data_IF_862907366201
#
_entry.id   IF_862907366201
#
_cell.length_a   1.000
_cell.length_b   1.000
_cell.length_c   1.000
_cell.angle_alpha   90.00
_cell.angle_beta   90.00
_cell.angle_gamma   90.00
#
_symmetry.space_group_name_H-M   'P 1'
#
loop_
_entity.id
_entity.type
_entity.pdbx_description
1 polymer ?
#
# COMPACT_ATOMS: atom_id res chain seq x y z
N UNK A 1 -6.43 -3.03 -17.22
CA UNK A 1 -6.69 -1.50 -17.37
C UNK A 1 -8.13 -0.89 -17.73
N UNK A 2 -8.47 -0.06 -16.88
CA UNK A 2 -9.89 0.66 -17.78
C UNK A 2 -10.00 0.58 -19.13
N UNK A 3 -11.21 0.30 -19.60
CA UNK A 3 -11.68 1.05 -20.95
C UNK A 3 -12.83 1.94 -20.81
N UNK A 4 -12.90 2.77 -21.53
CA UNK A 4 -13.96 3.15 -21.94
C UNK A 4 -15.12 2.44 -21.42
N UNK A 5 -15.51 1.76 -22.10
CA UNK A 5 -16.79 0.86 -21.33
C UNK A 5 -16.54 0.28 -20.32
N UNK A 6 -15.63 -0.15 -19.04
CA UNK A 6 -15.97 -0.19 -17.85
C UNK A 6 -16.52 0.25 -17.04
N UNK A 7 -17.83 -0.53 -16.53
CA UNK A 7 -18.55 -0.26 -14.89
C UNK A 7 -17.60 0.38 -13.77
N UNK A 8 -17.92 1.15 -13.08
CA UNK A 8 -17.84 1.04 -11.87
C UNK A 8 -17.92 0.47 -11.23
N UNK A 9 -18.55 -0.73 -10.99
CA UNK A 9 -18.90 -2.03 -10.05
C UNK A 9 -18.03 -3.23 -10.90
N UNK A 10 -17.09 -3.38 -11.95
CA UNK A 10 -16.29 -3.99 -12.60
C UNK A 10 -15.09 -3.38 -11.55
N UNK A 11 -14.23 -2.03 -11.99
CA UNK A 11 -13.57 -1.40 -11.26
C UNK A 11 -13.23 -1.55 -9.44
N UNK A 12 -14.42 -1.51 -8.93
CA UNK A 12 -14.18 -1.81 -7.38
C UNK A 12 -14.06 -3.36 -7.54
N UNK A 13 -14.43 -4.28 -8.15
CA UNK A 13 -14.58 -5.79 -7.87
C UNK A 13 -13.35 -6.29 -7.59
N UNK A 14 -12.15 -5.51 -9.20
CA UNK A 14 -11.00 -5.75 -9.36
C UNK A 14 -10.24 -5.17 -7.78
N UNK A 15 -10.18 -4.11 -7.66
CA UNK A 15 -9.70 -3.21 -6.46
C UNK A 15 -9.29 -4.09 -5.38
N UNK A 16 -10.88 -4.35 -4.50
CA UNK A 16 -11.43 -5.29 -3.72
C UNK A 16 -10.47 -6.83 -3.58
N UNK A 17 -10.31 -7.14 -4.73
CA UNK A 17 -9.79 -8.47 -5.27
C UNK A 17 -8.28 -7.94 -4.66
N UNK A 18 -7.81 -7.66 -5.30
CA UNK A 18 -5.76 -6.38 -5.31
C UNK A 18 -5.83 -6.10 -3.65
N UNK A 19 -6.96 -5.67 -3.04
CA UNK A 19 -6.53 -5.14 -1.49
C UNK A 19 -6.10 -6.68 -0.99
N UNK A 20 -7.25 -7.48 -1.21
CA UNK A 20 -7.55 -8.61 -0.03
C UNK A 20 -6.01 -9.40 -0.75
N UNK A 21 -6.09 -9.36 -1.87
CA UNK A 21 -4.24 -10.34 -1.90
C UNK A 21 -2.81 -9.44 -1.40
N UNK A 22 -3.20 -8.04 -1.33
CA UNK A 22 -1.78 -7.35 -0.69
C UNK A 22 -2.36 -7.33 1.22
N UNK A 23 -3.36 -7.54 1.38
CA UNK A 23 -3.39 -6.92 2.69
C UNK A 23 -4.32 -8.00 3.67
N UNK A 24 -4.48 -9.00 3.17
CA UNK A 24 -5.03 -10.15 3.68
C UNK A 24 -6.47 -9.82 4.05
N UNK A 25 -7.46 -11.09 4.49
CA UNK A 25 -8.62 -10.63 5.23
C UNK A 25 -8.61 -9.50 6.67
N UNK A 26 -7.82 -9.40 7.41
CA UNK A 26 -7.40 -8.29 7.99
C UNK A 26 -7.42 -7.00 7.55
N UNK A 27 -7.21 -6.79 6.48
CA UNK A 27 -6.54 -5.72 5.68
C UNK A 27 -8.39 -5.09 5.19
N UNK A 28 -8.64 -5.97 4.94
CA UNK A 28 -10.49 -5.58 4.25
C UNK A 28 -11.25 -4.49 5.81
N UNK A 29 -10.85 -4.92 6.98
CA UNK A 29 -11.70 -4.56 7.58
C UNK A 29 -12.53 -2.81 7.68
N UNK A 30 -11.93 -1.85 7.40
CA UNK A 30 -12.11 -0.47 6.74
C UNK A 30 -13.01 -0.61 5.92
N UNK A 31 -12.78 -1.22 4.84
CA UNK A 31 -13.71 -1.07 3.95
C UNK A 31 -14.99 -2.11 4.19
N UNK A 32 -15.10 -3.11 4.93
CA UNK A 32 -16.10 -3.71 5.02
C UNK A 32 -17.18 -3.07 6.54
N UNK A 33 -16.38 -2.66 7.11
CA UNK A 33 -17.32 -1.78 8.63
C UNK A 33 -17.74 -0.50 8.28
N UNK A 34 -16.94 -0.20 7.18
CA UNK A 34 -17.14 1.48 6.84
C UNK A 34 -18.71 1.65 6.62
N UNK A 35 -18.92 3.03 7.70
CA UNK A 35 -20.56 3.67 7.67
C UNK A 35 -20.82 4.41 6.48
N UNK A 36 -21.64 5.39 6.50
CA UNK A 36 -21.80 6.23 5.18
C UNK A 36 -21.14 7.64 5.56
N UNK A 37 -20.15 8.02 6.55
CA UNK A 37 -19.59 8.95 6.51
C UNK A 37 -18.11 8.10 5.49
N UNK A 38 -17.71 7.06 6.27
CA UNK A 38 -16.60 6.71 5.70
C UNK A 38 -16.54 6.11 3.96
N UNK A 39 -17.69 5.70 3.45
CA UNK A 39 -17.91 4.65 2.19
C UNK A 39 -17.25 5.47 1.06
N UNK A 40 -17.22 6.85 0.91
CA UNK A 40 -16.93 7.47 0.04
C UNK A 40 -15.58 7.55 -0.38
N UNK A 41 -14.64 7.14 0.71
CA UNK A 41 -13.11 7.47 1.24
C UNK A 41 -12.57 5.48 0.47
N UNK A 42 -13.58 5.01 1.26
CA UNK A 42 -13.33 3.44 0.90
C UNK A 42 -13.56 2.92 -0.73
N UNK A 43 -14.51 3.35 -1.16
CA UNK A 43 -15.16 3.62 -2.65
C UNK A 43 -14.02 3.94 -3.73
N UNK A 44 -13.48 4.83 -3.59
CA UNK A 44 -12.56 6.00 -3.65
C UNK A 44 -11.18 5.07 -3.64
N UNK A 45 -10.42 4.75 -2.88
CA UNK A 45 -9.79 3.91 -2.39
C UNK A 45 -9.94 2.48 -3.02
N UNK A 46 -10.59 1.79 -3.02
CA UNK A 46 -10.99 0.32 -3.95
C UNK A 46 -11.19 0.73 -5.27
N UNK A 47 -12.19 1.54 -5.68
CA UNK A 47 -12.29 1.35 -7.12
C UNK A 47 -11.26 2.39 -7.70
N UNK A 48 -10.71 2.92 -7.63
CA UNK A 48 -9.72 4.13 -8.34
C UNK A 48 -8.27 3.64 -8.03
N UNK A 49 -7.97 3.53 -6.81
CA UNK A 49 -6.60 3.50 -6.50
C UNK A 49 -6.34 1.94 -6.93
N UNK A 50 -7.29 0.99 -6.28
CA UNK A 50 -6.70 -0.74 -6.47
C UNK A 50 -7.26 -0.61 -7.99
N UNK A 51 -8.37 -0.31 -8.27
CA UNK A 51 -9.00 -0.84 -9.33
C UNK A 51 -9.14 -1.00 -10.67
N UNK A 52 -8.16 0.75 -11.24
CA UNK A 52 -8.03 1.42 -12.02
C UNK A 52 -6.30 1.93 -11.79
N UNK A 53 -5.51 2.15 -10.80
CA UNK A 53 -4.29 2.50 -11.27
C UNK A 53 -3.36 1.26 -10.85
N UNK A 54 -3.47 0.60 -9.25
CA UNK A 54 -2.69 -0.58 -9.15
C UNK A 54 -2.76 -1.82 -10.49
N UNK A 55 -3.71 -1.49 -10.41
CA UNK A 55 -3.85 -2.97 -11.46
C UNK A 55 -3.54 -2.69 -12.70
N UNK A 56 -3.08 -1.51 -13.26
CA UNK A 56 -2.33 -1.44 -14.55
C UNK A 56 -1.26 -2.36 -14.82
N UNK A 57 -0.87 -2.59 -15.50
CA UNK A 57 0.21 -4.01 -16.12
C UNK A 57 1.32 -2.85 -16.49
N UNK A 58 1.30 -2.12 -16.35
CA UNK A 58 2.94 -0.61 -16.93
C UNK A 58 3.67 -1.32 -15.58
N UNK A 59 3.24 -1.43 -14.17
CA UNK A 59 4.17 -1.56 -12.99
C UNK A 59 3.72 -2.56 -12.73
N UNK A 60 4.49 -3.67 -12.19
CA UNK A 60 4.31 -4.57 -11.10
C UNK A 60 3.33 -4.18 -9.60
N UNK A 61 2.23 -5.03 -8.96
CA UNK A 61 2.03 -4.80 -7.93
C UNK A 61 3.06 -4.56 -6.62
N UNK A 62 4.33 -5.52 -6.73
CA UNK A 62 5.74 -5.67 -6.44
C UNK A 62 6.33 -4.35 -6.29
N UNK A 63 6.64 -3.38 -7.66
CA UNK A 63 7.12 -2.50 -7.92
C UNK A 63 6.27 -0.88 -7.03
N UNK A 64 5.37 -1.18 -7.52
CA UNK A 64 3.95 -0.31 -6.89
C UNK A 64 4.37 -0.11 -5.40
N UNK A 65 4.15 -1.27 -4.60
CA UNK A 65 4.74 -1.15 -3.55
C UNK A 65 6.02 -0.54 -2.99
N UNK A 66 7.18 -0.94 -3.85
CA UNK A 66 8.33 -0.32 -3.25
C UNK A 66 8.32 1.23 -3.56
N UNK A 67 7.81 1.64 -4.65
CA UNK A 67 7.41 3.19 -4.98
C UNK A 67 6.91 3.70 -3.97
N UNK A 68 5.66 3.17 -2.98
CA UNK A 68 4.30 3.85 -2.32
C UNK A 68 5.41 3.78 -1.28
N UNK A 69 6.26 2.85 -0.67
CA UNK A 69 6.95 2.83 0.27
C UNK A 69 8.01 4.22 0.82
N UNK A 70 8.67 4.10 -0.52
CA UNK A 70 9.50 5.60 -0.44
C UNK A 70 8.71 6.74 -0.49
N UNK A 71 7.83 6.92 -1.07
CA UNK A 71 7.05 8.55 -0.94
C UNK A 71 6.26 8.35 0.27
N UNK A 72 5.82 7.14 0.75
CA UNK A 72 5.37 7.69 2.26
C UNK A 72 6.45 7.90 3.47
N UNK A 73 7.43 7.06 3.10
CA UNK A 73 8.86 7.79 3.85
C UNK A 73 9.08 9.43 3.81
N UNK A 74 9.15 9.34 2.64
CA UNK A 74 9.37 10.67 2.41
C UNK A 74 8.38 11.76 2.70
N UNK A 75 7.03 11.30 2.37
CA UNK A 75 6.01 12.52 3.13
C UNK A 75 5.76 12.37 4.42
N UNK A 76 6.57 11.77 5.49
CA UNK A 76 6.09 11.39 7.21
C UNK A 76 5.03 11.08 7.01
N UNK A 77 4.39 10.08 6.66
CA UNK A 77 3.00 9.14 6.66
C UNK A 77 2.92 7.85 7.46
N UNK A 78 3.38 7.93 9.19
CA UNK A 78 4.13 6.73 9.67
C UNK A 78 2.99 5.42 9.54
N UNK A 79 1.30 5.89 9.66
CA UNK A 79 0.50 4.87 9.43
C UNK A 79 0.36 4.15 8.09
N UNK A 80 0.23 5.06 7.42
CA UNK A 80 -0.18 4.81 5.97
C UNK A 80 1.17 3.79 5.57
N UNK A 81 2.37 4.69 6.04
CA UNK A 81 3.64 3.58 5.78
C UNK A 81 3.50 2.20 6.14
N UNK A 82 2.97 2.19 7.88
CA UNK A 82 2.88 0.53 7.85
C UNK A 82 2.29 -0.34 7.47
N UNK A 83 1.11 0.42 6.89
CA UNK A 83 0.03 -0.34 6.11
C UNK A 83 0.76 -0.78 4.86
N UNK A 84 1.34 0.11 4.36
CA UNK A 84 2.34 -0.27 3.24
C UNK A 84 3.66 -1.47 3.24
N UNK A 85 3.82 -1.28 4.29
CA UNK A 85 4.68 -2.47 4.61
C UNK A 85 4.39 -3.36 4.55
N UNK A 86 3.36 -4.05 5.36
CA UNK A 86 2.04 -4.78 5.28
C UNK A 86 2.11 -5.22 3.84
N UNK A 87 1.47 -4.74 3.27
CA UNK A 87 1.38 -4.93 1.82
C UNK A 87 2.55 -5.23 0.80
N UNK A 88 2.99 -4.45 1.00
CA UNK A 88 4.82 -5.07 0.00
C UNK A 88 5.03 -6.16 0.98
N UNK A 89 5.02 -6.87 1.89
CA UNK A 89 5.36 -8.30 1.82
C UNK A 89 4.51 -9.22 1.24
N UNK A 90 3.43 -8.82 1.18
CA UNK A 90 2.05 -9.85 0.70
C UNK A 90 1.85 -9.47 -0.85
N UNK A 91 3.03 -8.50 -1.30
CA UNK A 91 3.09 -8.56 -3.02
C UNK A 91 4.38 -8.75 -3.12
N UNK A 92 5.30 -9.42 -2.03
CA UNK A 92 6.68 -10.18 -2.84
C UNK A 92 8.28 -9.32 -2.39
N UNK A 93 7.80 -7.87 -1.57
CA UNK A 93 9.14 -7.36 -1.03
C UNK A 93 9.21 -7.91 0.17
N UNK A 94 10.61 -8.05 -0.02
CA UNK A 94 11.33 -8.68 0.67
C UNK A 94 11.88 -7.70 2.01
N UNK A 95 11.75 -8.48 3.34
CA UNK A 95 12.49 -7.37 4.50
C UNK A 95 13.80 -6.70 4.11
N UNK A 96 14.43 -7.45 2.89
CA UNK A 96 15.88 -6.93 2.90
C UNK A 96 15.78 -6.07 1.92
N UNK A 97 14.64 -6.11 0.41
CA UNK A 97 14.46 -4.82 0.19
C UNK A 97 13.65 -3.44 0.49
N UNK A 98 13.19 -3.65 1.68
CA UNK A 98 12.29 -2.66 2.66
C UNK A 98 13.77 -1.89 2.50
N UNK A 99 14.74 -2.33 3.54
CA UNK A 99 15.75 -1.77 3.81
C UNK A 99 16.60 -1.19 3.07
N UNK A 100 16.98 -1.70 1.69
CA UNK A 100 17.45 -0.76 0.99
C UNK A 100 16.41 0.14 -0.12
N UNK A 101 15.33 0.17 0.48
CA UNK A 101 14.53 1.65 0.04
C UNK A 101 14.82 2.63 0.98
N UNK A 102 14.51 2.05 1.99
CA UNK A 102 14.57 3.30 3.35
C UNK A 102 15.71 3.58 2.98
N UNK A 103 17.19 3.04 2.95
CA UNK A 103 18.58 3.39 2.73
C UNK A 103 18.42 4.07 1.63
N UNK A 104 18.26 3.97 0.73
CA UNK A 104 18.04 5.03 -0.59
C UNK A 104 16.82 6.14 -0.10
N UNK A 105 15.96 5.92 0.17
CA UNK A 105 15.15 7.21 0.36
C UNK A 105 16.02 8.55 1.44
N UNK A 106 16.95 7.80 2.54
CA UNK A 106 17.48 8.25 3.23
C UNK A 106 18.15 9.86 2.26
N UNK A 107 18.62 9.60 1.35
CA UNK A 107 19.55 10.70 0.78
C UNK A 107 18.82 11.60 0.12
N UNK A 108 17.25 11.00 -0.22
CA UNK A 108 16.12 12.37 -0.57
C UNK A 108 15.83 12.86 -0.05
N UNK A 109 15.08 12.03 1.33
CA UNK A 109 14.06 12.63 2.27
C UNK A 109 14.61 13.06 3.93
N UNK A 110 16.01 13.25 3.92
CA UNK A 110 16.52 13.35 5.13
C UNK A 110 17.01 12.40 6.04
N UNK A 111 18.12 12.20 6.96
CA UNK A 111 18.22 11.60 8.18
C UNK A 111 16.82 11.59 8.88
N UNK A 112 16.22 12.83 9.62
CA UNK A 112 15.01 12.54 10.49
C UNK A 112 13.61 11.79 9.73
N UNK A 113 13.47 11.73 8.50
CA UNK A 113 12.00 10.81 8.19
C UNK A 113 12.45 9.79 7.94
N UNK A 114 13.66 9.41 7.30
CA UNK A 114 14.38 7.84 7.37
C UNK A 114 14.62 7.15 8.56
N UNK A 115 14.69 8.04 9.99
CA UNK A 115 15.17 7.54 11.33
C UNK A 115 13.54 6.56 11.31
N UNK A 116 12.60 7.78 11.46
CA UNK A 116 10.79 7.50 11.76
C UNK A 116 10.74 6.52 10.89
N UNK A 117 10.77 6.98 9.28
CA UNK A 117 10.46 5.37 8.67
C UNK A 117 10.94 4.22 9.15
N UNK A 118 12.08 4.14 8.98
CA UNK A 118 12.65 2.86 9.61
C UNK A 118 12.01 2.55 11.15
N UNK A 119 11.90 3.09 12.21
CA UNK A 119 10.87 2.71 13.54
C UNK A 119 9.66 1.91 12.86
N UNK A 120 8.58 2.92 12.30
CA UNK A 120 7.48 2.66 11.67
C UNK A 120 7.62 1.19 11.06
N UNK A 121 8.73 0.80 9.90
CA UNK A 121 8.93 -0.35 9.51
C UNK A 121 9.70 -1.45 10.16
N UNK A 122 10.03 -0.91 10.99
CA UNK A 122 10.33 -2.37 12.58
C UNK A 122 9.20 -2.58 13.15
N UNK A 123 8.10 -1.84 13.34
CA UNK A 123 6.98 -2.37 14.23
C UNK A 123 5.71 -3.05 13.11
N UNK A 124 5.38 -2.11 11.53
CA UNK A 124 5.17 -3.24 11.27
C UNK A 124 5.52 -4.53 10.51
N UNK A 125 6.52 -4.79 10.57
CA UNK A 125 7.45 -6.48 10.22
C UNK A 125 7.03 -6.75 11.56
N UNK A 126 7.72 -6.55 12.44
CA UNK A 126 7.47 -7.43 13.69
C UNK A 126 5.72 -7.63 14.12
N UNK A 127 4.92 -7.15 13.67
CA UNK A 127 3.49 -7.32 13.75
C UNK A 127 3.04 -8.19 13.39
N UNK A 128 3.38 -8.26 11.99
CA UNK A 128 3.16 -9.81 10.77
C UNK A 128 3.72 -11.13 10.74
N UNK A 129 4.83 -11.11 11.99
CA UNK A 129 6.14 -12.06 11.82
C UNK A 129 6.91 -12.09 10.77
N UNK A 130 7.29 -10.87 10.33
CA UNK A 130 8.21 -10.55 8.74
C UNK A 130 9.46 -10.03 9.45
N UNK A 131 10.15 -10.03 10.79
CA UNK A 131 10.91 -9.18 10.84
C UNK A 131 12.43 -9.85 10.84
#
# INVERSE_FOLDING_TARGET
MTTKDETNGEAFERGRRLREEMFGPAGMKSLDNADDFQMPLQDAVTRICFGEVWSRPGLSPKLRSMLTIAILAGQSRPDQLQNHIKGAIGNGVSKEEIREILLHAMLYVGLPAASDSWRHATAALKEIGAY
#
